data_IF_351997716869
#
_entry.id   IF_351997716869
#
_cell.length_a   1.000
_cell.length_b   1.000
_cell.length_c   1.000
_cell.angle_alpha   90.00
_cell.angle_beta   90.00
_cell.angle_gamma   90.00
#
_symmetry.space_group_name_H-M   'P 1'
#
loop_
_entity.id
_entity.type
_entity.pdbx_description
1 polymer ?
#
# COMPACT_ATOMS: atom_id res chain seq x y z
N UNK A 1 7.47 4.24 16.34
CA UNK A 1 6.39 5.30 15.44
C UNK A 1 6.02 3.78 14.28
N UNK A 2 7.29 3.23 14.26
CA UNK A 2 7.53 2.53 12.58
C UNK A 2 7.03 1.09 12.52
N UNK A 3 6.45 0.63 14.00
CA UNK A 3 6.20 -1.00 14.23
C UNK A 3 4.25 -0.38 14.47
N UNK A 4 4.11 0.48 14.89
CA UNK A 4 2.81 1.18 14.73
C UNK A 4 2.26 1.18 13.58
N UNK A 5 3.05 2.11 12.70
CA UNK A 5 2.66 2.19 11.22
C UNK A 5 2.62 0.72 10.38
N UNK A 6 3.31 0.11 10.63
CA UNK A 6 2.77 -1.47 10.02
C UNK A 6 1.46 -2.10 11.00
N UNK A 7 1.83 -2.18 11.81
CA UNK A 7 0.18 -2.85 12.92
C UNK A 7 -0.89 -1.85 11.95
N UNK A 8 -1.38 -0.68 12.37
CA UNK A 8 -1.98 -0.25 11.96
C UNK A 8 -2.59 -0.39 10.48
N UNK A 9 -1.30 -0.07 9.44
CA UNK A 9 -1.72 -0.60 7.86
C UNK A 9 -2.11 -1.52 7.66
N UNK A 10 -1.59 -3.45 8.34
CA UNK A 10 -2.05 -4.58 8.41
C UNK A 10 -3.78 -4.40 8.92
N UNK A 11 -4.09 -4.22 10.02
CA UNK A 11 -5.65 -4.10 10.45
C UNK A 11 -6.42 -3.31 9.85
N UNK A 12 -6.07 -2.11 9.03
CA UNK A 12 -6.86 -1.44 8.37
C UNK A 12 -7.21 -2.24 6.65
N UNK A 13 -6.28 -2.50 6.55
CA UNK A 13 -6.15 -3.60 4.71
C UNK A 13 -6.73 -5.08 5.41
N UNK A 14 -6.75 -5.40 6.17
CA UNK A 14 -7.19 -6.38 6.91
C UNK A 14 -9.32 -5.91 7.11
N UNK A 15 -9.44 -5.02 7.62
CA UNK A 15 -10.54 -4.79 7.53
C UNK A 15 -11.68 -3.95 6.23
N UNK A 16 -10.58 -4.19 5.33
CA UNK A 16 -11.11 -3.60 3.80
C UNK A 16 -11.29 -4.92 2.96
N UNK A 17 -10.85 -6.08 3.69
CA UNK A 17 -11.04 -7.73 2.81
C UNK A 17 -12.10 -8.25 3.13
N UNK A 18 -13.02 -7.37 4.37
CA UNK A 18 -14.06 -7.56 4.96
C UNK A 18 -15.49 -7.74 4.03
N UNK A 19 -16.74 -8.20 3.77
CA UNK A 19 -17.48 -7.64 2.45
C UNK A 19 -18.83 -6.19 3.59
N UNK A 20 -18.13 -5.56 4.44
CA UNK A 20 -19.15 -4.75 4.65
C UNK A 20 -18.50 -3.26 4.26
N UNK A 21 -19.20 -2.98 3.69
CA UNK A 21 -18.53 -1.46 2.59
C UNK A 21 -18.75 -0.67 3.80
N UNK A 22 -19.33 -0.46 4.82
CA UNK A 22 -18.88 0.54 5.89
C UNK A 22 -17.91 0.44 6.25
N UNK A 23 -17.85 -0.79 6.87
CA UNK A 23 -16.27 -0.83 7.14
C UNK A 23 -15.07 -0.22 6.47
N UNK A 24 -15.13 -0.71 5.14
CA UNK A 24 -14.50 -0.60 4.24
C UNK A 24 -14.13 0.62 4.07
N UNK A 25 -15.04 1.30 3.69
CA UNK A 25 -14.77 3.22 3.36
C UNK A 25 -14.26 3.63 4.34
N UNK A 26 -14.55 3.27 6.27
CA UNK A 26 -14.14 3.64 7.72
C UNK A 26 -12.75 3.48 7.27
N UNK A 27 -12.21 1.77 7.52
CA UNK A 27 -10.71 1.88 7.49
C UNK A 27 -10.14 2.38 5.65
N UNK A 28 -10.46 2.18 4.70
CA UNK A 28 -9.88 3.23 3.51
C UNK A 28 -9.66 4.71 3.98
N UNK A 29 -10.82 5.14 4.66
CA UNK A 29 -10.38 6.87 4.90
C UNK A 29 -9.77 6.84 6.23
N UNK A 30 -9.55 5.46 7.44
CA UNK A 30 -8.67 6.05 8.19
C UNK A 30 -6.98 5.52 7.45
N UNK A 31 -7.05 4.82 6.78
CA UNK A 31 -5.23 4.41 6.08
C UNK A 31 -4.80 5.65 5.25
N UNK A 32 -6.09 6.64 4.76
CA UNK A 32 -5.11 7.89 4.10
C UNK A 32 -5.12 8.97 4.96
N UNK A 33 -5.68 9.21 6.01
CA UNK A 33 -5.45 9.62 7.42
C UNK A 33 -4.04 9.76 7.93
N UNK A 34 -3.61 7.99 7.87
CA UNK A 34 -2.70 7.65 8.54
C UNK A 34 -1.43 7.75 7.53
N UNK A 35 -1.64 7.87 6.06
CA UNK A 35 -0.30 7.72 4.92
C UNK A 35 0.02 9.26 4.81
N UNK A 36 -1.14 9.84 5.17
CA UNK A 36 -0.92 11.71 5.42
C UNK A 36 0.16 12.18 6.12
N UNK A 37 -0.13 11.09 7.42
CA UNK A 37 0.65 11.86 8.84
C UNK A 37 1.71 11.14 8.77
N UNK A 38 2.36 10.16 8.30
CA UNK A 38 3.89 9.73 8.08
C UNK A 38 5.03 10.18 7.22
N UNK A 39 6.02 9.26 7.03
CA UNK A 39 6.72 10.11 5.26
C UNK A 39 6.28 9.22 4.39
N UNK A 40 6.28 9.34 3.58
CA UNK A 40 5.81 8.68 2.50
C UNK A 40 6.25 7.68 1.84
N UNK A 41 7.70 7.51 1.92
CA UNK A 41 8.55 6.36 2.09
C UNK A 41 8.54 5.29 3.25
N UNK A 42 7.84 5.72 4.60
CA UNK A 42 7.30 4.93 4.93
C UNK A 42 5.82 3.69 5.08
N UNK A 43 5.27 4.85 4.54
CA UNK A 43 3.79 4.71 4.07
C UNK A 43 3.77 3.45 2.86
N UNK A 44 4.91 3.99 2.06
CA UNK A 44 5.37 2.72 0.78
C UNK A 44 5.65 1.59 1.17
N UNK A 45 6.79 1.41 2.33
CA UNK A 45 7.37 0.35 2.75
C UNK A 45 6.09 -0.57 3.85
N UNK A 46 5.49 0.31 4.29
CA UNK A 46 4.41 -0.74 5.40
C UNK A 46 3.15 -0.95 4.21
N UNK A 47 2.77 -0.77 2.98
CA UNK A 47 2.25 -0.89 2.22
C UNK A 47 2.20 -2.36 1.75
N UNK A 48 3.48 -2.57 0.95
CA UNK A 48 4.00 -2.88 0.31
C UNK A 48 4.23 -4.44 0.76
N UNK A 49 5.04 -4.58 2.44
CA UNK A 49 4.94 -5.15 3.12
C UNK A 49 3.76 -5.87 3.17
N UNK A 50 2.35 -5.39 3.61
CA UNK A 50 1.13 -5.43 4.59
C UNK A 50 0.01 -6.36 3.08
N UNK A 51 0.06 -5.11 1.92
CA UNK A 51 -0.73 -5.52 1.31
C UNK A 51 -1.02 -6.85 -0.01
N UNK A 52 0.61 -6.30 -0.66
CA UNK A 52 0.75 -6.40 -1.78
C UNK A 52 0.86 -8.27 -2.34
N UNK A 53 0.91 -8.63 -1.70
CA UNK A 53 0.97 -10.47 -1.54
C UNK A 53 0.16 -11.16 -0.82
N UNK A 54 -0.80 -10.17 -0.13
CA UNK A 54 -2.10 -10.76 0.74
C UNK A 54 -3.23 -11.82 -0.57
N UNK A 55 -3.79 -13.23 0.27
CA UNK A 55 -4.48 -13.85 -0.30
C UNK A 55 -5.64 -13.48 -0.80
N UNK A 56 -6.35 -12.35 -0.46
CA UNK A 56 -7.59 -11.51 -0.28
C UNK A 56 -7.35 -10.22 -1.42
N UNK A 57 -8.13 -10.74 -2.61
CA UNK A 57 -7.95 -9.38 -3.86
C UNK A 57 -8.39 -8.28 -3.36
N UNK A 58 -9.62 -8.02 -2.48
CA UNK A 58 -10.00 -6.85 -1.94
C UNK A 58 -8.69 -6.25 -1.27
N UNK A 59 -8.05 -6.71 -0.95
CA UNK A 59 -6.59 -6.67 0.32
C UNK A 59 -5.34 -5.80 -0.75
N UNK A 60 -5.31 -6.95 -1.98
CA UNK A 60 -4.49 -6.51 -2.86
C UNK A 60 -5.14 -5.39 -3.57
N UNK A 61 -6.23 -5.33 -3.96
CA UNK A 61 -6.91 -3.89 -4.79
C UNK A 61 -6.59 -2.49 -4.15
N UNK A 62 -6.81 -2.50 -2.30
CA UNK A 62 -6.88 -1.45 -2.06
C UNK A 62 -5.47 -1.35 -1.34
N UNK A 63 -4.92 -1.87 -1.18
CA UNK A 63 -2.89 -1.66 -1.09
C UNK A 63 -2.60 -0.97 -2.29
N UNK A 64 -2.88 -1.98 -3.84
CA UNK A 64 -2.62 -1.33 -5.04
C UNK A 64 -3.04 0.56 -5.44
N UNK A 65 -4.50 0.66 -4.66
CA UNK A 65 -4.87 1.85 -4.62
C UNK A 65 -4.28 2.79 -4.19
N UNK A 66 -3.91 2.52 -2.95
CA UNK A 66 -3.33 3.33 -1.86
C UNK A 66 -1.76 3.71 -1.98
N UNK A 67 -1.25 2.59 -2.73
CA UNK A 67 0.34 2.86 -2.86
C UNK A 67 0.30 3.87 -3.75
N UNK A 68 -0.22 3.82 -4.73
CA UNK A 68 0.39 4.95 -5.74
C UNK A 68 0.56 6.43 -5.55
N UNK A 69 -0.41 7.11 -4.56
CA UNK A 69 -0.56 8.58 -4.09
C UNK A 69 0.58 8.51 -3.29
N UNK A 70 0.72 7.24 -2.60
CA UNK A 70 2.21 7.23 -1.81
C UNK A 70 3.10 7.20 -2.43
N UNK A 71 3.60 6.79 -3.46
CA UNK A 71 4.33 6.35 -4.44
C UNK A 71 4.86 8.12 -5.25
N UNK A 72 3.51 8.90 -5.71
CA UNK A 72 3.28 9.86 -6.36
C UNK A 72 4.17 10.67 -6.03
N UNK A 73 3.58 10.42 -4.21
CA UNK A 73 4.35 11.93 -3.20
C UNK A 73 5.68 11.93 -2.51
N UNK A 74 6.20 10.63 -3.02
CA UNK A 74 7.46 10.51 -3.13
C UNK A 74 8.34 11.34 -4.63
N UNK A 75 7.78 11.34 -5.64
CA UNK A 75 7.91 11.68 -6.97
C UNK A 75 9.42 10.75 -7.48
N UNK A 76 8.92 10.71 -8.47
CA UNK A 76 10.14 9.89 -9.32
C UNK A 76 12.04 10.02 -9.12
N UNK A 77 12.11 11.69 -9.38
CA UNK A 77 13.73 11.85 -9.16
C UNK A 77 14.02 11.30 -7.70
N UNK A 78 13.12 11.68 -6.60
CA UNK A 78 13.70 11.16 -5.04
C UNK A 78 13.59 9.38 -5.02
N UNK A 79 12.21 8.73 -5.67
CA UNK A 79 12.37 7.61 -6.05
C UNK A 79 13.51 6.78 -6.47
N UNK A 80 14.31 7.71 -8.02
CA UNK A 80 15.24 7.03 -8.55
C UNK A 80 17.01 7.00 -8.07
N UNK A 81 17.06 8.12 -6.70
CA UNK A 81 18.22 8.70 -5.89
C UNK A 81 18.42 7.44 -4.78
N UNK A 82 17.13 6.88 -4.40
CA UNK A 82 16.93 5.79 -3.62
C UNK A 82 18.30 4.54 -3.89
N UNK A 83 18.50 3.74 -2.70
CA UNK A 83 19.26 2.68 -3.20
C UNK A 83 18.88 1.83 -4.18
N UNK A 84 19.66 0.99 -5.08
CA UNK A 84 19.91 0.15 -5.85
C UNK A 84 18.25 -0.90 -5.49
N UNK A 85 18.45 -1.66 -4.46
CA UNK A 85 17.89 -2.39 -3.65
C UNK A 85 16.28 -1.66 -3.43
N UNK A 86 16.34 -0.74 -3.02
CA UNK A 86 14.73 -0.12 -2.20
C UNK A 86 14.29 -0.11 -3.91
N UNK A 87 14.60 0.82 -4.62
CA UNK A 87 13.96 0.90 -6.14
C UNK A 87 13.78 -0.77 -7.02
N UNK A 88 14.43 -1.53 -6.66
CA UNK A 88 13.97 -3.02 -7.39
C UNK A 88 13.34 -3.50 -6.23
N UNK A 89 13.29 -3.26 -5.20
CA UNK A 89 12.06 -3.79 -4.69
C UNK A 89 10.48 -2.93 -4.69
N UNK A 90 10.63 -1.62 -5.45
CA UNK A 90 9.25 -1.14 -5.54
C UNK A 90 9.20 -1.78 -6.93
N UNK A 91 10.10 -1.50 -8.09
CA UNK A 91 9.37 -2.17 -9.43
C UNK A 91 9.16 -4.03 -9.31
N UNK A 92 9.67 -4.21 -8.67
CA UNK A 92 9.38 -6.13 -8.62
C UNK A 92 7.80 -5.83 -8.15
N UNK A 93 7.41 -4.86 -7.13
CA UNK A 93 6.47 -5.27 -6.52
C UNK A 93 5.13 -4.42 -6.85
N UNK A 94 5.54 -3.53 -8.01
CA UNK A 94 4.63 -2.87 -9.09
C UNK A 94 4.37 -3.52 -10.11
N UNK A 95 5.15 -4.32 -11.01
CA UNK A 95 5.29 -5.37 -11.89
C UNK A 95 4.31 -6.63 -11.15
N UNK A 96 4.54 -6.99 -10.05
CA UNK A 96 3.93 -8.18 -9.37
C UNK A 96 2.05 -7.81 -9.65
N UNK A 97 1.61 -6.41 -9.34
CA UNK A 97 0.60 -5.77 -9.24
C UNK A 97 -0.13 -5.22 -10.75
N UNK A 98 0.74 -4.98 -11.64
CA UNK A 98 0.29 -5.57 -12.87
C UNK A 98 0.15 -6.29 -13.38
N UNK A 99 0.63 -7.35 -13.16
CA UNK A 99 -0.06 -9.04 -13.46
C UNK A 99 -0.23 -9.49 -12.50
N UNK A 100 -1.41 -8.70 -11.40
CA UNK A 100 -2.42 -9.48 -10.66
C UNK A 100 -3.58 -10.31 -11.76
N UNK A 101 -3.88 -11.49 -10.79
CA UNK A 101 -4.88 -11.95 -11.78
C UNK A 101 -6.17 -11.48 -11.48
N UNK A 102 -6.69 -10.37 -10.58
CA UNK A 102 -7.62 -9.50 -10.62
C UNK A 102 -7.61 -8.30 -11.51
N UNK A 103 -8.59 -8.48 -12.22
CA UNK A 103 -9.13 -6.77 -13.34
C UNK A 103 -8.68 -5.39 -12.41
N UNK A 104 -9.32 -5.38 -11.26
CA UNK A 104 -9.36 -4.05 -10.53
C UNK A 104 -7.65 -3.79 -9.60
N UNK A 105 -7.18 -4.92 -9.23
CA UNK A 105 -6.09 -4.80 -8.81
C UNK A 105 -4.72 -4.39 -9.63
N UNK A 106 -5.27 -4.72 -11.13
CA UNK A 106 -4.03 -4.38 -12.16
C UNK A 106 -4.11 -2.84 -12.44
#
# INVERSE_FOLDING_TARGET
>A
MDREVDEITRVLLHKMGESNEFIQRAASRSLEIMVANVTPARAVAALMTSGTQHRNVLVRRFAAEHLLPAVERIGAGKLLSGSCESINLLVHTLVKLAQDNHQDTR
#
